data_IF_018830746073
#
_entry.id   IF_018830746073
#
_cell.length_a   1.000
_cell.length_b   1.000
_cell.length_c   1.000
_cell.angle_alpha   90.00
_cell.angle_beta   90.00
_cell.angle_gamma   90.00
#
_symmetry.space_group_name_H-M   'P 1'
#
loop_
_entity.id
_entity.type
_entity.pdbx_description
1 polymer ?
#
# COMPACT_ATOMS: atom_id res chain seq x y z
N UNK A 1 -14.32 -1.30 30.18
CA UNK A 1 -14.70 -1.78 29.36
C UNK A 1 -14.87 -2.85 30.36
N UNK A 2 -15.91 -4.39 29.88
CA UNK A 2 -16.22 -5.17 30.96
C UNK A 2 -15.21 -6.25 30.97
N UNK A 3 -15.10 -7.30 32.87
CA UNK A 3 -14.01 -8.17 32.59
C UNK A 3 -13.83 -9.06 31.52
N UNK A 4 -12.43 -9.58 31.26
CA UNK A 4 -12.53 -10.43 29.94
C UNK A 4 -12.72 -10.06 28.23
N UNK A 5 -12.96 -8.48 28.61
CA UNK A 5 -13.24 -8.14 27.06
C UNK A 5 -12.00 -6.92 26.43
N UNK A 6 -10.64 -7.45 27.52
CA UNK A 6 -9.49 -5.92 27.29
C UNK A 6 -9.14 -6.34 25.76
N UNK A 7 -8.82 -7.12 25.28
CA UNK A 7 -8.40 -7.72 24.19
C UNK A 7 -8.85 -6.62 23.04
N UNK A 8 -10.81 -6.65 23.22
CA UNK A 8 -11.21 -6.36 22.22
C UNK A 8 -11.27 -4.58 22.24
N UNK A 9 -10.64 -4.08 23.28
CA UNK A 9 -10.93 -2.70 23.50
C UNK A 9 -9.21 -2.23 23.31
N UNK A 10 -8.73 -3.29 23.27
CA UNK A 10 -6.44 -2.88 22.80
C UNK A 10 -7.08 -2.87 21.36
N UNK A 11 -7.55 -4.08 20.50
CA UNK A 11 -7.77 -4.11 19.14
C UNK A 11 -7.93 -2.48 18.56
N UNK A 12 -9.13 -2.33 19.25
CA UNK A 12 -9.85 -1.31 18.88
C UNK A 12 -9.17 -0.21 18.74
N UNK A 13 -8.65 0.22 20.07
CA UNK A 13 -7.48 1.38 20.31
C UNK A 13 -6.70 1.54 19.20
N UNK A 14 -6.32 0.35 19.11
CA UNK A 14 -4.71 0.22 18.19
C UNK A 14 -5.24 0.33 16.04
N UNK A 15 -6.71 -0.11 16.47
CA UNK A 15 -7.05 0.94 14.80
C UNK A 15 -6.83 1.73 14.79
N UNK A 16 -7.81 2.76 16.00
CA UNK A 16 -7.10 3.88 16.21
C UNK A 16 -6.05 4.50 15.65
N UNK A 17 -5.23 4.35 16.62
CA UNK A 17 -3.87 4.46 16.37
C UNK A 17 -2.72 4.46 15.55
N UNK A 18 -3.37 3.56 14.41
CA UNK A 18 -2.94 3.78 13.25
C UNK A 18 -3.03 4.39 12.39
N UNK A 19 -4.31 5.55 12.27
CA UNK A 19 -4.29 6.37 11.70
C UNK A 19 -3.55 7.13 12.24
N UNK A 20 -3.23 7.31 13.03
CA UNK A 20 -2.08 8.75 13.53
C UNK A 20 -0.92 8.68 13.18
N UNK A 21 -0.33 6.96 12.89
CA UNK A 21 0.60 7.09 12.11
C UNK A 21 0.90 7.44 11.00
N UNK A 22 -0.16 7.49 10.24
CA UNK A 22 -0.61 8.22 8.93
C UNK A 22 -0.58 9.76 8.73
N UNK A 23 -0.95 10.51 9.69
CA UNK A 23 -0.96 11.88 10.15
C UNK A 23 0.42 12.23 10.25
N UNK A 24 1.00 11.59 11.44
CA UNK A 24 2.52 11.86 11.68
C UNK A 24 3.49 11.41 10.16
N UNK A 25 3.56 10.91 9.29
CA UNK A 25 4.50 10.29 8.37
C UNK A 25 3.79 10.77 6.98
N UNK A 26 2.59 11.50 6.89
CA UNK A 26 2.44 12.93 6.22
C UNK A 26 3.04 14.20 6.33
N UNK A 27 3.15 14.64 8.08
CA UNK A 27 3.87 15.83 8.21
C UNK A 27 5.07 15.40 7.88
N UNK A 28 5.94 14.67 7.77
CA UNK A 28 7.22 14.30 8.02
C UNK A 28 7.82 14.00 6.51
N UNK A 29 6.78 13.44 5.58
CA UNK A 29 7.05 12.97 4.29
C UNK A 29 7.00 14.68 3.58
N UNK A 30 5.66 15.49 3.93
CA UNK A 30 6.28 16.59 3.46
C UNK A 30 7.44 17.59 3.80
N UNK A 31 7.91 17.22 4.38
CA UNK A 31 9.10 18.16 4.64
C UNK A 31 10.73 17.52 4.24
N UNK A 32 10.28 16.15 4.35
CA UNK A 32 11.01 15.71 3.33
C UNK A 32 11.64 15.60 1.99
N UNK A 33 10.12 16.07 1.32
CA UNK A 33 9.92 17.11 0.11
C UNK A 33 10.95 18.41 0.01
N UNK A 34 10.32 19.36 1.10
CA UNK A 34 10.20 20.53 0.67
C UNK A 34 11.96 20.59 1.19
N UNK A 35 12.95 19.98 2.34
CA UNK A 35 14.36 20.00 2.46
C UNK A 35 15.06 19.04 1.19
N UNK A 36 14.62 18.15 0.53
CA UNK A 36 15.41 17.64 -0.72
C UNK A 36 14.65 18.66 -1.64
N UNK A 37 14.09 19.23 -1.78
CA UNK A 37 13.61 20.18 -3.05
C UNK A 37 14.71 21.20 -3.12
N UNK A 38 14.64 22.22 -1.82
CA UNK A 38 15.42 22.85 -1.33
C UNK A 38 17.25 23.13 -1.77
N UNK A 39 17.33 21.97 -1.17
CA UNK A 39 18.98 21.37 -1.01
C UNK A 39 19.66 21.21 -2.89
N UNK A 40 18.74 20.36 -3.47
CA UNK A 40 18.75 20.29 -4.91
C UNK A 40 18.95 21.48 -5.40
N UNK A 41 17.85 22.19 -5.12
CA UNK A 41 17.73 23.75 -6.26
C UNK A 41 19.17 24.58 -5.85
N UNK A 42 19.81 24.74 -4.68
CA UNK A 42 20.72 25.50 -4.06
C UNK A 42 22.13 24.41 -4.56
N UNK A 43 22.21 23.63 -4.07
CA UNK A 43 23.76 22.66 -4.22
C UNK A 43 24.19 23.09 -5.59
N UNK A 44 25.34 23.63 -6.02
CA UNK A 44 25.94 23.35 -6.50
C UNK A 44 27.39 22.07 -6.99
N UNK A 45 27.39 21.10 -7.97
CA UNK A 45 28.13 20.15 -8.14
C UNK A 45 28.24 20.09 -9.41
N UNK A 46 30.14 19.66 -10.18
CA UNK A 46 30.09 19.88 -11.74
C UNK A 46 29.29 20.84 -12.52
N UNK A 47 29.94 22.43 -11.80
CA UNK A 47 29.32 23.31 -12.60
C UNK A 47 27.45 23.62 -12.95
N UNK A 48 26.44 22.75 -11.79
CA UNK A 48 25.48 23.14 -11.94
C UNK A 48 24.46 22.67 -10.82
N UNK A 49 23.61 23.42 -10.55
CA UNK A 49 22.23 22.49 -9.60
C UNK A 49 22.08 21.09 -9.56
N UNK A 50 22.42 20.24 -8.18
CA UNK A 50 22.03 19.32 -8.40
C UNK A 50 20.66 18.37 -8.90
N UNK A 51 19.90 19.38 -8.50
CA UNK A 51 18.49 18.85 -8.91
C UNK A 51 18.70 19.09 -10.47
N UNK A 52 19.34 19.14 -11.29
CA UNK A 52 19.68 19.15 -12.62
C UNK A 52 19.69 17.46 -13.04
N UNK A 53 20.64 16.68 -12.23
CA UNK A 53 21.01 15.47 -12.44
C UNK A 53 19.70 14.26 -12.48
N UNK A 54 19.38 13.46 -13.16
CA UNK A 54 18.50 12.69 -13.49
C UNK A 54 18.71 11.60 -12.30
N UNK A 55 19.62 11.51 -11.49
CA UNK A 55 19.32 10.63 -10.30
C UNK A 55 18.91 11.35 -9.49
N UNK A 56 19.38 13.11 -9.16
CA UNK A 56 18.38 13.42 -8.03
C UNK A 56 16.81 13.74 -8.29
N UNK A 57 16.76 14.11 -9.55
CA UNK A 57 15.65 14.09 -10.45
C UNK A 57 14.43 12.70 -9.68
N UNK A 58 15.11 11.41 -10.07
CA UNK A 58 14.12 10.17 -9.74
C UNK A 58 13.85 10.50 -7.95
N UNK A 59 14.67 10.77 -7.15
CA UNK A 59 14.68 10.71 -5.92
C UNK A 59 13.46 11.80 -5.34
N UNK A 60 13.50 13.23 -6.23
CA UNK A 60 12.72 13.98 -6.01
C UNK A 60 11.18 13.94 -6.43
N UNK A 61 11.18 13.05 -7.57
CA UNK A 61 9.61 12.34 -7.72
C UNK A 61 9.11 11.43 -6.97
N UNK A 62 10.36 10.66 -6.22
CA UNK A 62 9.81 9.58 -5.80
C UNK A 62 9.27 10.15 -4.28
N UNK A 63 10.08 11.35 -3.87
CA UNK A 63 9.03 12.11 -2.82
C UNK A 63 8.00 12.67 -2.69
N UNK A 64 7.86 13.51 -3.64
CA UNK A 64 6.53 14.22 -4.09
C UNK A 64 5.51 13.17 -4.31
N UNK A 65 5.76 12.34 -4.88
CA UNK A 65 4.47 11.07 -5.89
C UNK A 65 4.54 10.24 -4.37
N UNK A 66 5.02 9.91 -3.99
CA UNK A 66 4.66 9.11 -2.49
C UNK A 66 3.84 10.18 -1.27
N UNK A 67 4.29 11.54 -1.15
CA UNK A 67 3.71 12.07 -0.12
C UNK A 67 2.32 12.54 -0.52
N UNK A 68 2.43 12.17 -1.79
CA UNK A 68 1.07 12.86 -2.21
C UNK A 68 0.00 11.24 -2.13
N UNK A 69 0.87 10.71 -2.16
CA UNK A 69 -0.31 9.46 -1.39
C UNK A 69 -0.24 9.06 -0.39
N UNK A 70 0.72 9.41 0.74
CA UNK A 70 0.36 9.09 1.93
C UNK A 70 -0.44 10.23 2.48
N UNK A 71 -0.46 10.94 2.35
CA UNK A 71 -1.43 12.24 2.19
C UNK A 71 -3.27 11.83 2.18
N UNK A 72 -3.23 11.45 0.92
CA UNK A 72 -4.01 11.27 0.25
C UNK A 72 -5.19 9.64 0.82
N UNK A 73 -4.04 8.74 1.87
CA UNK A 73 -4.51 7.30 1.85
C UNK A 73 -5.01 7.69 3.52
N UNK A 74 -3.99 8.70 4.02
CA UNK A 74 -4.28 9.23 5.51
C UNK A 74 -5.86 10.40 5.46
N UNK A 75 -5.80 10.97 4.91
CA UNK A 75 -7.39 11.59 5.09
C UNK A 75 -8.32 10.50 4.46
N UNK A 76 -8.61 9.30 3.44
CA UNK A 76 -9.64 9.08 3.14
C UNK A 76 -9.50 7.74 4.45
N UNK A 77 -8.53 7.45 5.20
CA UNK A 77 -9.17 6.41 6.04
C UNK A 77 -9.54 7.31 7.21
N UNK A 78 -9.01 8.47 7.69
CA UNK A 78 -9.88 9.13 8.58
C UNK A 78 -10.94 9.76 8.02
N UNK A 79 -11.18 10.08 7.09
CA UNK A 79 -12.81 10.02 6.69
C UNK A 79 -13.75 8.69 7.02
N UNK A 80 -13.03 7.66 6.74
CA UNK A 80 -14.28 6.31 6.48
C UNK A 80 -14.63 6.82 8.05
N UNK A 81 -13.90 6.63 9.41
CA UNK A 81 -14.01 6.65 10.94
C UNK A 81 -14.74 8.14 11.43
N UNK A 82 -14.32 9.02 10.50
CA UNK A 82 -15.38 10.40 10.68
C UNK A 82 -17.04 10.09 10.78
N UNK A 83 -17.23 9.44 9.00
CA UNK A 83 -18.88 9.31 8.75
C UNK A 83 -18.90 7.81 10.00
N UNK A 84 -18.54 7.48 10.79
CA UNK A 84 -18.73 6.37 11.57
C UNK A 84 -18.71 4.69 10.97
N UNK A 85 -17.97 4.69 10.06
CA UNK A 85 -17.53 3.72 9.66
C UNK A 85 -17.52 2.64 10.72
N UNK A 86 -17.94 1.32 10.65
CA UNK A 86 -17.45 0.47 12.17
C UNK A 86 -16.47 -0.48 11.38
N UNK A 87 -16.05 -0.75 9.76
CA UNK A 87 -15.30 -1.55 9.12
C UNK A 87 -14.28 -0.97 8.33
N UNK A 88 -12.80 -0.60 9.66
CA UNK A 88 -12.20 0.18 8.78
C UNK A 88 -10.62 -0.31 9.16
N UNK A 89 -10.62 -1.78 9.84
CA UNK A 89 -9.50 -2.06 10.62
C UNK A 89 -8.35 -2.52 9.67
N UNK A 90 -8.79 -2.66 8.35
CA UNK A 90 -8.13 -3.51 7.22
C UNK A 90 -7.34 -2.44 6.21
N UNK A 91 -7.98 -0.87 6.12
CA UNK A 91 -7.72 0.05 5.52
C UNK A 91 -6.68 0.81 6.55
N UNK A 92 -6.77 1.01 8.28
CA UNK A 92 -6.02 1.78 9.01
C UNK A 92 -4.63 0.99 9.05
N UNK A 93 -4.57 -0.81 8.75
CA UNK A 93 -3.40 -1.59 9.24
C UNK A 93 -2.70 -1.54 7.80
N UNK A 94 -3.75 -1.21 6.25
CA UNK A 94 -2.90 -0.77 5.24
C UNK A 94 -2.44 0.82 4.88
N UNK A 95 -2.67 1.71 5.45
CA UNK A 95 -2.29 2.83 5.99
C UNK A 95 -0.68 3.02 6.86
N UNK A 96 -0.91 2.74 8.04
CA UNK A 96 0.44 2.27 8.91
C UNK A 96 1.36 1.78 8.22
N UNK A 97 1.12 0.33 7.64
CA UNK A 97 2.55 -0.45 6.61
C UNK A 97 2.60 0.43 5.54
N UNK A 98 1.78 0.92 4.60
CA UNK A 98 2.21 1.87 3.43
C UNK A 98 3.05 3.25 4.20
N UNK A 99 2.51 3.94 5.32
CA UNK A 99 3.01 5.25 5.09
C UNK A 99 4.23 4.95 5.97
N UNK A 100 4.71 4.09 6.75
CA UNK A 100 5.76 3.61 7.27
C UNK A 100 6.91 3.50 7.03
N UNK A 101 6.73 2.55 5.54
CA UNK A 101 7.96 1.78 5.31
C UNK A 101 8.03 3.31 3.80
N UNK A 102 7.50 3.37 3.03
CA UNK A 102 7.65 4.62 2.38
C UNK A 102 8.11 6.00 3.31
N UNK A 103 7.72 6.49 4.11
CA UNK A 103 8.38 7.34 4.87
C UNK A 103 9.94 7.11 5.58
N UNK A 104 10.32 5.97 5.61
CA UNK A 104 11.78 5.24 5.90
C UNK A 104 12.63 5.67 4.66
N UNK A 105 11.98 5.15 3.60
CA UNK A 105 12.67 5.27 2.64
C UNK A 105 12.87 7.22 2.13
N UNK A 106 11.56 7.57 2.02
CA UNK A 106 11.92 9.07 1.65
C UNK A 106 12.95 9.73 2.69
N UNK A 107 13.07 9.81 3.49
CA UNK A 107 14.10 9.59 4.85
C UNK A 107 15.53 9.71 4.39
N UNK A 108 15.53 8.32 4.11
CA UNK A 108 16.89 7.70 3.21
C UNK A 108 16.91 8.77 2.49
N UNK A 109 16.61 8.78 1.44
CA UNK A 109 16.82 9.31 0.18
C UNK A 109 16.42 10.99 0.42
N UNK A 110 15.58 11.75 1.41
CA UNK A 110 16.26 12.78 1.75
C UNK A 110 17.58 13.65 2.57
N UNK A 111 17.90 12.60 3.29
CA UNK A 111 18.99 11.90 3.87
C UNK A 111 20.24 12.17 2.76
N UNK A 112 20.19 10.87 1.69
CA UNK A 112 21.46 10.60 0.22
C UNK A 112 21.39 12.42 -0.56
N UNK A 113 20.43 12.77 -0.64
CA UNK A 113 20.79 14.39 -1.18
C UNK A 113 21.51 14.64 -0.74
N UNK A 114 21.47 15.16 0.44
CA UNK A 114 22.24 16.44 1.32
C UNK A 114 23.49 15.72 1.33
N UNK A 115 23.98 14.23 1.13
CA UNK A 115 25.09 13.75 1.64
C UNK A 115 25.87 13.90 3.06
N UNK A 116 26.71 14.03 2.97
CA UNK A 116 27.89 14.39 4.15
C UNK A 116 27.33 15.07 5.04
N UNK A 117 26.29 16.35 4.38
CA UNK A 117 25.66 17.11 5.46
C UNK A 117 24.45 16.79 6.64
N UNK A 118 23.84 15.59 6.00
CA UNK A 118 23.29 15.40 6.89
C UNK A 118 23.18 14.27 7.47
N UNK A 119 24.64 13.75 8.14
CA UNK A 119 25.14 12.98 8.69
C UNK A 119 25.23 14.28 10.23
N UNK A 120 25.89 15.48 10.07
CA UNK A 120 25.99 16.25 11.10
C UNK A 120 24.91 16.09 11.79
N UNK A 121 24.55 16.72 13.47
CA UNK A 121 23.88 16.95 14.25
C UNK A 121 23.33 18.59 14.10
N UNK A 122 24.21 18.80 13.01
CA UNK A 122 23.44 20.63 13.49
C UNK A 122 21.84 20.87 12.27
N UNK A 123 21.57 19.64 11.62
CA UNK A 123 20.39 19.89 10.88
C UNK A 123 19.46 18.40 11.45
N UNK A 124 18.15 18.71 11.34
CA UNK A 124 17.17 17.39 11.83
C UNK A 124 17.23 16.01 11.26
N UNK A 125 18.32 15.61 9.70
CA UNK A 125 18.35 14.76 9.13
C UNK A 125 18.97 13.23 9.67
N UNK A 126 19.92 13.26 10.68
CA UNK A 126 20.05 12.04 11.22
C UNK A 126 19.14 11.56 12.32
N UNK A 127 18.50 13.17 13.49
CA UNK A 127 17.28 12.80 14.39
C UNK A 127 16.01 11.91 13.43
N UNK A 128 15.83 12.53 12.03
CA UNK A 128 14.31 11.79 11.26
C UNK A 128 15.12 10.86 11.30
N UNK A 129 16.16 10.07 10.35
CA UNK A 129 16.20 8.84 10.08
C UNK A 129 16.19 7.69 11.73
N UNK A 130 16.81 8.03 12.60
CA UNK A 130 16.46 7.48 13.93
C UNK A 130 15.39 7.34 14.66
N UNK A 131 14.33 8.43 14.48
CA UNK A 131 12.75 8.58 14.99
C UNK A 131 12.08 7.73 13.83
N UNK A 132 11.71 7.98 12.30
CA UNK A 132 11.37 7.09 11.73
C UNK A 132 11.34 5.66 11.60
N UNK A 133 12.41 4.91 12.22
CA UNK A 133 12.67 3.72 12.31
C UNK A 133 11.65 3.14 13.13
N UNK A 134 11.37 3.72 14.07
CA UNK A 134 10.33 2.71 14.92
C UNK A 134 8.80 2.47 14.58
N UNK A 135 8.55 3.71 13.59
CA UNK A 135 6.86 3.31 12.88
C UNK A 135 6.56 2.36 12.32
N UNK A 136 7.95 1.78 11.76
CA UNK A 136 7.76 0.04 11.19
C UNK A 136 7.67 -1.05 12.18
N UNK A 137 7.71 -0.80 13.39
CA UNK A 137 7.42 -1.47 14.63
C UNK A 137 6.54 -1.15 15.53
N UNK A 138 6.05 0.27 15.99
CA UNK A 138 4.88 0.80 16.70
C UNK A 138 3.71 0.33 16.45
N UNK A 139 2.46 -0.20 17.17
CA UNK A 139 1.40 -0.54 16.56
C UNK A 139 0.97 -1.48 15.72
N UNK A 140 1.61 -2.55 15.85
CA UNK A 140 1.80 -3.67 15.60
C UNK A 140 3.09 -3.90 14.31
N UNK A 141 3.96 -4.68 14.74
CA UNK A 141 5.14 -4.94 13.51
C UNK A 141 4.13 -4.99 11.93
N UNK A 142 5.21 -4.23 11.22
CA UNK A 142 4.60 -4.24 9.56
C UNK A 142 4.32 -5.89 9.17
N UNK A 143 5.32 -6.64 9.52
CA UNK A 143 5.36 -8.01 9.11
C UNK A 143 3.73 -8.20 9.87
N UNK A 144 3.12 -8.52 10.64
CA UNK A 144 1.91 -8.79 11.86
C UNK A 144 0.99 -8.40 10.96
N UNK A 145 1.29 -7.01 10.33
CA UNK A 145 -0.05 -6.19 9.81
C UNK A 145 -0.16 -7.01 8.87
N UNK A 146 0.46 -6.91 7.70
CA UNK A 146 1.22 -7.74 6.20
C UNK A 146 0.00 -9.32 6.45
N UNK A 147 0.58 -9.99 7.80
CA UNK A 147 -0.49 -11.16 7.99
C UNK A 147 -1.71 -10.92 7.88
N UNK A 148 -2.10 -9.93 8.84
CA UNK A 148 -3.43 -9.39 9.17
C UNK A 148 -4.41 -8.75 7.64
N UNK A 149 -3.37 -7.94 6.89
CA UNK A 149 -4.20 -7.52 6.02
C UNK A 149 -4.69 -8.53 4.98
N UNK A 150 -3.30 -9.24 4.44
CA UNK A 150 -3.09 -10.71 3.72
C UNK A 150 -4.74 -11.35 3.89
N UNK A 151 -4.96 -11.97 5.76
CA UNK A 151 -5.92 -12.99 5.65
C UNK A 151 -7.61 -12.65 6.09
N UNK A 152 -7.23 -11.07 6.68
CA UNK A 152 -8.75 -10.90 6.64
C UNK A 152 -8.97 -10.03 5.49
N UNK A 153 -8.17 -9.82 4.70
CA UNK A 153 -8.92 -9.50 3.31
C UNK A 153 -9.38 -10.57 2.36
N UNK A 154 -8.58 -11.94 2.60
CA UNK A 154 -8.82 -12.88 1.56
C UNK A 154 -10.11 -13.92 2.25
N UNK A 155 -10.62 -13.86 3.26
CA UNK A 155 -11.62 -14.77 4.52
C UNK A 155 -12.54 -14.75 3.61
N UNK A 156 -13.38 -13.78 2.70
CA UNK A 156 -14.74 -13.72 2.86
C UNK A 156 -14.49 -14.91 1.03
N UNK A 157 -13.43 -14.52 0.48
CA UNK A 157 -13.57 -15.05 -1.08
C UNK A 157 -12.99 -16.76 -0.07
N UNK A 158 -12.15 -16.72 0.55
CA UNK A 158 -12.22 -18.85 1.09
C UNK A 158 -13.06 -18.72 1.22
N UNK A 159 -14.21 -18.49 2.11
CA UNK A 159 -15.03 -18.73 2.58
C UNK A 159 -16.28 -19.30 1.30
N UNK A 160 -16.21 -18.71 0.50
CA UNK A 160 -16.90 -18.97 -0.70
C UNK A 160 -16.63 -19.90 -1.47
N UNK A 161 -15.16 -19.67 -1.86
CA UNK A 161 -14.77 -20.82 -2.44
C UNK A 161 -14.44 -22.33 -1.60
N UNK A 162 -14.84 -22.48 0.02
CA UNK A 162 -14.98 -23.38 0.31
C UNK A 162 -16.23 -24.14 0.18
N UNK A 163 -17.56 -23.13 0.49
CA UNK A 163 -19.18 -23.66 -0.07
C UNK A 163 -18.97 -23.94 -1.48
N UNK A 164 -18.26 -23.67 -2.48
CA UNK A 164 -18.57 -24.06 -3.67
C UNK A 164 -17.25 -25.48 -4.17
N UNK A 165 -16.17 -25.59 -2.98
CA UNK A 165 -15.72 -27.08 -2.69
C UNK A 165 -16.50 -27.78 -2.38
N UNK A 166 -16.96 -27.84 -1.16
CA UNK A 166 -18.18 -28.37 -0.58
C UNK A 166 -19.37 -28.97 -1.27
N UNK A 167 -19.96 -27.99 -2.18
CA UNK A 167 -20.93 -28.23 -3.09
C UNK A 167 -20.96 -28.91 -4.00
N UNK A 168 -19.53 -28.85 -4.64
CA UNK A 168 -18.96 -30.18 -5.71
C UNK A 168 -19.04 -31.56 -5.08
N UNK A 169 -18.49 -31.55 -4.13
CA UNK A 169 -18.23 -32.98 -3.24
C UNK A 169 -20.20 -33.52 -2.40
N UNK A 170 -20.70 -32.58 -2.53
CA UNK A 170 -22.49 -33.44 -2.37
C UNK A 170 -23.35 -32.99 -3.23
N UNK A 171 -23.16 -33.35 -4.90
CA UNK A 171 -23.84 -32.75 -6.03
C UNK A 171 -25.37 -32.94 -6.18
N UNK A 172 -25.37 -33.52 -5.21
CA UNK A 172 -27.70 -33.27 -5.08
C UNK A 172 -27.69 -32.11 -4.25
N UNK A 173 -27.26 -31.68 -3.20
CA UNK A 173 -27.38 -30.50 -2.91
C UNK A 173 -26.55 -29.39 -3.03
N UNK A 174 -25.81 -29.38 -3.54
CA UNK A 174 -24.51 -28.30 -3.92
C UNK A 174 -25.04 -27.23 -5.18
N UNK A 175 -25.21 -28.27 -6.30
CA UNK A 175 -25.44 -27.71 -7.66
C UNK A 175 -25.96 -26.06 -7.49
N UNK A 176 -26.57 -25.72 -6.75
CA UNK A 176 -27.44 -24.27 -6.91
C UNK A 176 -26.50 -23.02 -6.16
N UNK A 177 -25.06 -23.97 -5.37
CA UNK A 177 -24.32 -22.77 -5.16
C UNK A 177 -22.98 -23.08 -6.00
N UNK A 178 -22.65 -23.90 -6.92
CA UNK A 178 -22.14 -24.13 -7.71
C UNK A 178 -22.16 -22.89 -8.95
N UNK A 179 -23.64 -23.46 -9.36
CA UNK A 179 -24.40 -22.94 -10.79
C UNK A 179 -24.43 -21.09 -10.46
N UNK A 180 -24.30 -20.56 -9.30
CA UNK A 180 -24.91 -19.42 -8.84
C UNK A 180 -22.80 -18.75 -8.77
N UNK A 181 -21.95 -19.58 -8.46
CA UNK A 181 -20.34 -19.01 -8.11
C UNK A 181 -20.17 -19.08 -9.42
N UNK A 182 -20.65 -20.14 -10.30
CA UNK A 182 -19.90 -20.21 -11.88
C UNK A 182 -20.20 -18.67 -12.70
N UNK A 183 -21.80 -18.40 -12.69
CA UNK A 183 -22.85 -17.47 -13.04
C UNK A 183 -21.78 -16.11 -12.91
N UNK A 184 -21.81 -15.47 -11.40
CA UNK A 184 -21.01 -14.89 -10.86
C UNK A 184 -19.17 -14.57 -11.53
N UNK A 185 -18.61 -15.82 -11.87
CA UNK A 185 -17.14 -15.87 -11.86
C UNK A 185 -17.35 -15.64 -13.21
N UNK A 186 -18.21 -16.33 -14.82
CA UNK A 186 -18.17 -15.77 -15.76
C UNK A 186 -18.58 -13.83 -15.93
N UNK A 187 -19.30 -13.70 -15.24
CA UNK A 187 -19.49 -12.33 -15.08
C UNK A 187 -18.41 -11.00 -14.67
N UNK A 188 -17.28 -12.01 -13.48
CA UNK A 188 -16.24 -10.70 -13.05
C UNK A 188 -15.04 -11.61 -13.94
N UNK A 189 -15.09 -12.38 -14.84
CA UNK A 189 -13.66 -12.40 -15.59
C UNK A 189 -14.15 -11.38 -17.10
N UNK A 190 -15.19 -11.41 -17.20
CA UNK A 190 -16.09 -10.67 -18.37
C UNK A 190 -16.02 -9.00 -18.33
N UNK A 191 -16.57 -8.94 -16.88
CA UNK A 191 -16.55 -6.93 -16.03
C UNK A 191 -15.20 -6.32 -15.81
N UNK A 192 -14.83 -5.76 -16.36
CA UNK A 192 -14.36 -4.92 -15.36
C UNK A 192 -14.49 -4.52 -13.99
N UNK A 193 -13.40 -4.39 -12.76
CA UNK A 193 -14.54 -3.76 -11.64
C UNK A 193 -14.50 -2.19 -11.70
N UNK A 194 -15.62 -1.87 -11.48
CA UNK A 194 -15.92 -0.17 -12.11
C UNK A 194 -14.59 0.90 -10.90
N UNK A 195 -14.38 1.44 -11.68
CA UNK A 195 -13.40 2.46 -11.15
C UNK A 195 -14.13 3.62 -11.24
N UNK A 196 -14.68 3.90 -10.56
CA UNK A 196 -16.02 5.22 -10.91
C UNK A 196 -14.93 6.93 -10.71
N UNK A 197 -14.48 7.56 -12.11
CA UNK A 197 -14.46 8.51 -12.34
C UNK A 197 -15.69 9.52 -12.69
N UNK A 198 -15.50 10.79 -12.39
CA UNK A 198 -16.76 11.74 -12.38
C UNK A 198 -15.49 12.94 -13.66
N UNK A 199 -14.63 12.46 -13.75
CA UNK A 199 -13.48 13.57 -14.71
C UNK A 199 -13.09 12.41 -16.22
N UNK A 200 -13.32 12.75 -17.72
CA UNK A 200 -12.69 12.00 -18.35
C UNK A 200 -11.26 12.19 -18.43
N UNK A 201 -10.54 12.85 -17.79
CA UNK A 201 -9.02 13.24 -17.52
C UNK A 201 -8.64 12.08 -17.48
N UNK A 202 -9.02 11.13 -16.42
CA UNK A 202 -8.94 10.34 -15.37
C UNK A 202 -9.33 8.99 -16.01
N UNK A 203 -10.01 8.57 -16.60
CA UNK A 203 -10.40 7.79 -17.68
C UNK A 203 -9.41 6.40 -17.83
N UNK A 204 -8.08 6.81 -18.38
CA UNK A 204 -7.02 5.65 -18.69
C UNK A 204 -6.24 5.19 -17.28
N UNK A 205 -6.27 6.25 -16.52
CA UNK A 205 -6.07 6.18 -15.09
C UNK A 205 -6.53 5.21 -14.21
N UNK A 206 -7.95 5.26 -14.35
CA UNK A 206 -9.18 4.30 -13.62
C UNK A 206 -9.01 3.04 -14.31
N UNK A 207 -9.14 2.78 -15.78
CA UNK A 207 -9.11 2.14 -16.31
C UNK A 207 -7.71 0.92 -16.19
N UNK A 208 -6.74 1.05 -16.02
CA UNK A 208 -5.14 0.69 -15.14
C UNK A 208 -5.05 0.05 -14.26
N UNK A 209 -5.72 0.43 -13.30
CA UNK A 209 -6.33 0.31 -12.08
C UNK A 209 -7.29 -0.85 -11.73
N UNK A 210 -8.42 -0.74 -12.53
CA UNK A 210 -9.16 -1.68 -12.77
C UNK A 210 -8.92 -3.35 -13.33
N UNK A 211 -7.82 -2.63 -14.08
CA UNK A 211 -7.08 -4.21 -14.81
C UNK A 211 -6.18 -4.89 -13.69
N UNK A 212 -5.44 -3.79 -13.06
CA UNK A 212 -4.88 -4.62 -12.11
C UNK A 212 -5.67 -5.15 -10.69
N UNK A 213 -6.77 -4.56 -10.49
CA UNK A 213 -7.58 -5.22 -9.37
C UNK A 213 -7.98 -6.46 -9.88
N UNK A 214 -8.55 -6.63 -11.26
CA UNK A 214 -9.02 -8.02 -11.84
C UNK A 214 -7.77 -8.92 -11.65
N UNK A 215 -6.70 -8.74 -12.17
CA UNK A 215 -5.52 -9.37 -12.05
C UNK A 215 -5.22 -9.75 -10.51
N UNK A 216 -5.08 -8.47 -9.83
CA UNK A 216 -5.37 -9.12 -7.96
C UNK A 216 -6.56 -10.40 -7.37
N UNK A 217 -7.54 -10.01 -8.26
CA UNK A 217 -8.14 -11.15 -7.33
C UNK A 217 -8.42 -12.33 -8.03
N UNK A 218 -7.82 -12.57 -9.33
CA UNK A 218 -7.47 -14.15 -10.03
C UNK A 218 -6.22 -14.57 -9.32
N UNK A 219 -4.91 -13.67 -8.94
CA UNK A 219 -4.02 -14.15 -7.95
C UNK A 219 -4.50 -14.67 -6.77
N UNK A 220 -5.23 -13.91 -6.10
CA UNK A 220 -6.05 -13.96 -4.60
C UNK A 220 -6.70 -16.08 -4.83
N UNK A 221 -7.53 -15.62 -5.67
CA UNK A 221 -8.22 -17.08 -5.98
C UNK A 221 -7.33 -18.46 -6.72
N UNK A 222 -5.91 -17.90 -7.05
CA UNK A 222 -5.03 -19.28 -7.38
C UNK A 222 -4.16 -19.17 -6.10
N UNK A 223 -4.30 -18.54 -5.03
CA UNK A 223 -3.73 -18.74 -4.37
C UNK A 223 -3.83 -19.82 -3.08
N UNK A 224 -5.69 -18.81 -2.70
CA UNK A 224 -6.45 -20.15 -1.76
C UNK A 224 -6.54 -21.10 -2.60
N UNK A 225 -6.96 -21.70 -3.94
CA UNK A 225 -6.95 -23.23 -4.44
C UNK A 225 -5.23 -23.71 -4.37
N UNK A 226 -5.17 -23.19 -4.50
CA UNK A 226 -3.42 -23.83 -4.47
C UNK A 226 -2.90 -24.28 -2.85
N UNK A 227 -3.03 -23.43 -1.77
CA UNK A 227 -2.71 -23.42 -0.62
C UNK A 227 -3.83 -24.04 0.03
N UNK A 228 -4.86 -23.57 0.24
CA UNK A 228 -5.75 -23.86 1.04
C UNK A 228 -5.58 -23.67 2.19
N UNK A 229 -6.26 -23.96 3.61
CA UNK A 229 -5.82 -23.94 4.63
C UNK A 229 -4.34 -23.40 5.03
N UNK A 230 -3.39 -23.96 4.46
CA UNK A 230 -2.23 -23.93 4.76
C UNK A 230 -1.65 -22.21 4.48
N UNK A 231 -2.45 -21.44 3.55
CA UNK A 231 -2.45 -20.27 2.90
C UNK A 231 -2.24 -19.27 4.33
N UNK A 232 -2.79 -19.80 5.49
CA UNK A 232 -2.64 -18.80 6.89
C UNK A 232 -0.83 -18.80 7.46
N UNK A 233 -0.19 -20.35 6.42
CA UNK A 233 1.69 -20.42 7.36
C UNK A 233 2.44 -19.94 5.96
N UNK A 234 1.44 -19.48 5.15
CA UNK A 234 2.32 -19.22 3.89
C UNK A 234 2.79 -17.44 3.83
N UNK A 235 3.28 -17.23 5.17
CA UNK A 235 4.09 -16.13 5.04
C UNK A 235 4.74 -15.02 4.02
N UNK A 236 4.97 -15.70 3.18
CA UNK A 236 6.01 -15.19 1.58
C UNK A 236 4.76 -14.68 0.65
N UNK A 237 3.95 -15.71 0.69
CA UNK A 237 2.88 -15.70 -0.33
C UNK A 237 1.75 -13.89 0.34
N UNK A 238 1.55 -14.41 2.13
CA UNK A 238 0.87 -13.17 2.49
C UNK A 238 1.19 -11.68 2.60
N UNK A 239 2.82 -11.52 2.54
CA UNK A 239 3.33 -10.58 2.23
C UNK A 239 3.83 -9.73 1.27
N UNK A 240 3.19 -10.68 -0.39
CA UNK A 240 3.28 -10.50 -1.28
C UNK A 240 2.22 -9.87 -1.71
N UNK A 241 0.52 -10.72 -0.88
CA UNK A 241 -0.31 -9.97 -1.14
C UNK A 241 -0.56 -8.76 -0.13
N UNK A 242 -0.41 -8.42 1.01
CA UNK A 242 -0.70 -7.28 1.36
C UNK A 242 0.33 -6.08 0.73
N UNK A 243 1.38 -6.64 0.37
CA UNK A 243 2.22 -5.45 -0.93
C UNK A 243 1.49 -4.69 -2.01
N UNK A 244 0.90 -5.51 -2.69
CA UNK A 244 0.10 -5.10 -3.45
C UNK A 244 -1.32 -4.50 -3.33
N UNK A 245 -2.56 -4.99 -2.30
CA UNK A 245 -3.02 -4.20 -1.81
C UNK A 245 -3.01 -2.87 -1.16
N UNK A 246 -1.53 -3.02 -0.61
CA UNK A 246 -0.79 -1.40 -0.06
C UNK A 246 -1.18 -0.45 -1.26
N UNK A 247 -0.33 -0.31 -2.27
CA UNK A 247 -0.20 -0.51 -3.55
C UNK A 247 -1.93 0.26 -4.75
N UNK A 248 -2.46 -0.97 -4.58
CA UNK A 248 -4.16 -0.76 -4.46
C UNK A 248 -4.49 0.50 -4.58
N UNK A 249 -5.16 0.13 -2.72
CA UNK A 249 -5.70 0.98 -1.91
C UNK A 249 -5.17 2.40 -2.10
N UNK A 250 -3.65 2.62 -1.72
CA UNK A 250 -3.23 4.14 -1.88
C UNK A 250 -3.42 4.08 -3.89
N UNK A 251 -3.72 3.70 -4.91
CA UNK A 251 -3.91 4.00 -6.48
C UNK A 251 -5.33 4.35 -6.25
N UNK A 252 -6.38 3.60 -5.57
CA UNK A 252 -7.51 4.57 -5.29
C UNK A 252 -7.94 5.50 -4.66
N UNK A 253 -7.28 5.44 -3.59
CA UNK A 253 -7.07 7.17 -2.81
C UNK A 253 -6.34 8.35 -3.49
N UNK A 254 -5.44 7.84 -4.36
CA UNK A 254 -5.11 9.23 -5.04
C UNK A 254 -5.79 9.48 -6.17
N UNK A 255 -6.49 8.36 -6.83
CA UNK A 255 -7.32 8.57 -7.86
C UNK A 255 -8.54 8.94 -7.56
N UNK A 256 -9.11 9.32 -6.39
CA UNK A 256 -9.93 9.61 -6.04
C UNK A 256 -9.92 10.99 -5.54
N UNK A 257 -8.87 11.10 -5.06
CA UNK A 257 -8.32 12.52 -4.81
C UNK A 257 -8.28 13.36 -5.80
N UNK A 258 -7.89 12.70 -7.08
CA UNK A 258 -7.48 13.59 -7.92
C UNK A 258 -8.93 14.08 -8.73
N UNK A 259 -10.11 12.72 -9.05
CA UNK A 259 -11.12 13.16 -9.09
C UNK A 259 -11.68 14.16 -8.31
N UNK A 260 -11.44 14.53 -7.25
CA UNK A 260 -12.64 15.42 -6.22
C UNK A 260 -11.56 16.52 -6.46
N UNK A 261 -10.73 16.83 -6.82
CA UNK A 261 -9.52 17.90 -6.81
C UNK A 261 -10.48 18.42 -8.40
N UNK A 262 -10.36 17.94 -9.26
CA UNK A 262 -10.92 18.24 -10.96
C UNK A 262 -12.44 18.42 -10.42
N UNK A 263 -13.37 18.48 -9.39
CA UNK A 263 -14.52 18.78 -9.39
C UNK A 263 -14.82 20.33 -8.78
N UNK A 264 -13.75 20.31 -7.88
CA UNK A 264 -13.56 21.81 -7.27
C UNK A 264 -13.15 22.82 -7.93
N UNK A 265 -14.22 23.86 -8.27
CA UNK A 265 -14.14 24.83 -8.80
C UNK A 265 -12.99 26.16 -8.68
N UNK A 266 -11.71 25.91 -7.31
CA UNK A 266 -11.60 26.84 -7.12
C UNK A 266 -9.91 26.74 -6.65
N UNK A 267 -9.48 25.92 -7.88
CA UNK A 267 -7.88 25.51 -8.04
C UNK A 267 -7.57 26.49 -9.49
N UNK A 268 -6.47 26.70 -9.29
CA UNK A 268 -5.81 27.47 -10.28
C UNK A 268 -5.58 26.33 -11.46
N UNK A 269 -5.15 26.79 -12.91
CA UNK A 269 -4.62 25.51 -13.65
C UNK A 269 -3.29 24.86 -13.43
N UNK A 270 -2.44 26.29 -12.86
CA UNK A 270 -0.93 25.74 -12.98
C UNK A 270 -1.27 24.52 -11.28
N UNK A 271 -1.63 25.05 -10.35
CA UNK A 271 -2.08 23.79 -9.44
C UNK A 271 -2.44 22.14 -9.42
N UNK A 272 -3.81 22.71 -10.80
CA UNK A 272 -4.33 21.11 -11.20
C UNK A 272 -3.37 20.48 -11.94
N UNK A 273 -2.58 20.84 -12.74
CA UNK A 273 -1.51 20.47 -13.69
C UNK A 273 -0.50 19.79 -12.74
N UNK A 274 0.20 20.90 -11.50
CA UNK A 274 1.03 20.01 -10.92
C UNK A 274 0.34 18.88 -10.16
N UNK A 275 -0.45 18.90 -9.51
CA UNK A 275 -1.21 17.39 -8.86
C UNK A 275 -1.44 16.61 -10.00
N UNK A 276 -2.06 16.90 -10.75
CA UNK A 276 -1.83 15.60 -11.73
C UNK A 276 -1.29 14.68 -11.94
N UNK A 277 0.14 15.78 -12.33
CA UNK A 277 1.77 15.13 -12.49
C UNK A 277 1.79 14.42 -11.67
N UNK A 278 1.97 14.68 -10.53
CA UNK A 278 2.39 14.07 -9.16
C UNK A 278 1.39 13.03 -8.87
N UNK A 279 0.06 12.82 -9.07
CA UNK A 279 -0.82 12.13 -8.70
C UNK A 279 -0.54 10.81 -9.77
N UNK A 280 -0.28 11.01 -11.14
CA UNK A 280 -0.65 10.40 -12.15
C UNK A 280 1.16 9.64 -12.40
N UNK A 281 1.99 10.64 -11.49
CA UNK A 281 2.92 9.75 -11.69
C UNK A 281 3.42 8.48 -10.18
N UNK A 282 2.99 8.62 -9.73
CA UNK A 282 2.60 7.66 -7.99
C UNK A 282 1.85 6.32 -8.83
N UNK A 283 0.69 6.59 -9.55
CA UNK A 283 -0.63 5.74 -9.84
C UNK A 283 0.98 4.92 -11.00
N UNK A 284 1.79 5.34 -11.84
CA UNK A 284 2.38 4.78 -12.70
C UNK A 284 3.67 4.00 -12.03
N UNK A 285 4.23 4.52 -10.74
CA UNK A 285 4.77 3.29 -10.10
C UNK A 285 4.63 2.46 -8.73
N UNK A 286 3.32 2.86 -8.74
CA UNK A 286 2.61 1.94 -7.73
C UNK A 286 2.21 0.43 -8.99
N UNK A 287 1.54 0.70 -9.92
CA UNK A 287 1.26 -0.12 -11.25
C UNK A 287 2.45 -1.15 -11.77
N UNK A 288 3.67 -0.20 -11.41
CA UNK A 288 4.63 -1.13 -11.71
C UNK A 288 5.66 -2.25 -10.29
N UNK A 289 5.62 -1.80 -9.25
CA UNK A 289 5.60 -2.59 -7.90
C UNK A 289 4.29 -3.63 -7.71
N UNK A 290 2.99 -3.17 -8.01
CA UNK A 290 2.16 -3.95 -8.31
C UNK A 290 2.38 -4.92 -9.65
N UNK A 291 2.61 -5.08 -10.23
CA UNK A 291 3.54 -6.10 -11.57
C UNK A 291 4.65 -7.02 -11.05
N UNK A 292 5.07 -6.35 -9.78
CA UNK A 292 6.25 -6.88 -9.66
C UNK A 292 6.08 -7.90 -8.25
N UNK A 293 5.06 -7.21 -7.84
CA UNK A 293 4.04 -8.19 -6.63
C UNK A 293 3.64 -9.93 -7.23
N UNK A 294 3.07 -9.26 -7.83
CA UNK A 294 2.39 -10.52 -9.01
C UNK A 294 2.74 -11.66 -9.67
N UNK A 295 4.01 -11.37 -10.23
CA UNK A 295 5.17 -12.24 -10.36
C UNK A 295 5.35 -12.58 -9.98
N UNK A 296 6.07 -12.15 -8.88
CA UNK A 296 6.78 -12.86 -7.55
C UNK A 296 5.92 -13.61 -6.53
N UNK A 297 4.18 -13.35 -6.78
CA UNK A 297 3.48 -14.95 -6.20
C UNK A 297 4.03 -15.77 -7.23
N UNK A 298 4.00 -16.16 -7.99
CA UNK A 298 4.24 -17.14 -9.06
C UNK A 298 6.12 -17.71 -9.36
N UNK A 299 6.17 -17.01 -9.37
CA UNK A 299 7.98 -16.56 -9.62
C UNK A 299 8.76 -15.98 -8.46
N UNK A 300 9.10 -16.87 -7.97
CA UNK A 300 9.60 -16.50 -6.53
C UNK A 300 11.13 -17.33 -6.22
N UNK A 301 11.65 -17.42 -5.17
CA UNK A 301 12.90 -17.81 -4.53
C UNK A 301 12.47 -19.00 -2.78
N UNK A 302 11.33 -18.49 -2.88
CA UNK A 302 10.71 -18.75 -1.10
C UNK A 302 11.16 -20.12 -0.74
N UNK A 303 11.61 -21.27 -1.25
CA UNK A 303 12.14 -22.66 -0.65
C UNK A 303 13.70 -22.44 -0.48
N UNK A 304 14.51 -22.01 -1.41
CA UNK A 304 15.82 -21.82 -1.82
C UNK A 304 15.92 -20.25 -0.47
N UNK A 305 15.36 -19.36 -0.32
CA UNK A 305 15.33 -18.70 0.63
C UNK A 305 15.32 -19.34 2.04
N UNK A 306 14.38 -20.25 2.35
CA UNK A 306 14.28 -20.71 3.48
C UNK A 306 15.55 -22.08 4.01
N UNK A 307 15.62 -22.58 3.11
CA UNK A 307 16.58 -23.47 2.87
C UNK A 307 18.26 -22.57 3.79
N UNK A 308 18.57 -21.96 2.80
CA UNK A 308 19.43 -20.89 3.26
C UNK A 308 19.20 -20.17 4.69
N UNK A 309 18.17 -19.90 5.29
CA UNK A 309 17.88 -19.06 6.23
C UNK A 309 17.92 -20.27 7.92
N UNK A 310 17.63 -21.65 7.08
CA UNK A 310 17.79 -22.55 8.19
C UNK A 310 19.45 -22.98 8.17
N UNK A 311 19.99 -22.86 7.30
CA UNK A 311 21.59 -23.12 7.22
C UNK A 311 22.20 -22.08 8.09
N UNK A 312 22.11 -20.64 8.03
CA UNK A 312 22.40 -19.25 8.89
C UNK A 312 21.84 -19.94 9.89
N UNK A 313 21.10 -19.85 10.76
CA UNK A 313 20.18 -20.72 12.14
C UNK A 313 21.35 -21.73 12.89
N UNK A 314 21.48 -22.94 12.04
CA UNK A 314 22.17 -23.88 12.31
C UNK A 314 23.59 -23.28 12.42
N UNK A 315 24.36 -22.28 11.88
CA UNK A 315 25.69 -22.13 11.91
C UNK A 315 26.12 -20.69 13.13
N UNK A 316 24.65 -20.27 13.45
CA UNK A 316 24.96 -18.64 14.36
C UNK A 316 24.02 -18.75 15.47
N UNK A 317 22.91 -19.64 15.45
CA UNK A 317 21.73 -19.91 15.92
C UNK A 317 21.72 -20.99 17.91
#
# INVERSE_FOLDING_TARGET
GKLGKGLRVALTVLDFGRTTFGATCTGVAKQCVAHAAHHAATRVQFQKPIGSFELVKQKLAYLAGTAYAIEACTYQTAAFIDVGNTDFMLETAILKVFATEHLWRMVYETFQIHGGLAYFTDQPFERMMRDARINTIGEGANEVLRAFIALAGMRDVGLELEAVLNGLLRPVTGLGVVSRFAARKIGSVLTLPAVLTNSGLLEKDALRLAKRLREFGHRVEWLLRKYQMEIVDSQYQLGRVADAVCDLYASVCVLRRLDAMLQAHHRTEVEMERELTTGRFFLMQADRRMRHHFRAMTSNIDRETTVMADQVLREFG
#
